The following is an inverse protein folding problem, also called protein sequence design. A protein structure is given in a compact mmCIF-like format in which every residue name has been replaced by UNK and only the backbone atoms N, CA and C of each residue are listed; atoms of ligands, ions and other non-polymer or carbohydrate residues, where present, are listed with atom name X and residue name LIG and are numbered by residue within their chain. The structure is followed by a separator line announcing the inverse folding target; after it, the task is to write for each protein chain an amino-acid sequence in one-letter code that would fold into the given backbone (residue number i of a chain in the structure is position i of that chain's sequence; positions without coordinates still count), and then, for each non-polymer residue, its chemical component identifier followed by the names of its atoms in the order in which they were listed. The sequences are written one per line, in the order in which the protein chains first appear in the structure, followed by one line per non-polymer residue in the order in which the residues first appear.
data_IF_143218287921
#
_entry.id   IF_143218287921
#
_cell.length_a   1.000
_cell.length_b   1.000
_cell.length_c   1.000
_cell.angle_alpha   90.00
_cell.angle_beta   90.00
_cell.angle_gamma   90.00
#
_symmetry.space_group_name_H-M   'P 1'
#
loop_
_entity.id
_entity.type
_entity.pdbx_description
1 polymer ?
#
# COMPACT_ATOMS: atom_id res chain seq x y z
N UNK A 1 -8.31 -33.01 -56.21
CA UNK A 1 -8.96 -31.32 -56.42
C UNK A 1 -7.60 -30.62 -55.71
N UNK A 2 -6.78 -29.95 -55.90
CA UNK A 2 -6.49 -29.18 -56.95
C UNK A 2 -6.80 -27.83 -56.45
N UNK A 3 -5.87 -26.84 -56.37
CA UNK A 3 -5.33 -25.51 -56.15
C UNK A 3 -6.23 -24.73 -55.22
N UNK A 4 -6.05 -23.56 -54.45
CA UNK A 4 -4.49 -22.30 -54.87
C UNK A 4 -4.52 -21.51 -53.83
N UNK A 5 -2.97 -20.98 -53.61
CA UNK A 5 -3.01 -19.34 -53.62
C UNK A 5 -3.28 -18.84 -51.80
N UNK A 6 -2.37 -18.27 -51.29
CA UNK A 6 -1.45 -17.67 -51.47
C UNK A 6 -2.18 -15.93 -51.46
N UNK A 7 -2.02 -15.10 -50.36
CA UNK A 7 -1.52 -13.74 -50.71
C UNK A 7 -1.05 -12.77 -49.57
N UNK A 8 -0.04 -12.90 -49.66
CA UNK A 8 1.07 -12.36 -48.50
C UNK A 8 0.80 -10.73 -48.82
N UNK A 9 0.75 -9.36 -47.81
CA UNK A 9 0.43 -7.83 -47.91
C UNK A 9 1.89 -7.72 -47.22
N UNK A 10 2.23 -6.33 -47.51
CA UNK A 10 3.69 -6.28 -47.50
C UNK A 10 3.74 -5.01 -46.55
N UNK A 11 5.16 -5.51 -45.75
CA UNK A 11 5.83 -4.40 -45.06
C UNK A 11 5.86 -3.56 -45.35
N UNK A 12 5.57 -2.06 -44.30
CA UNK A 12 5.64 -0.58 -44.91
C UNK A 12 6.68 -0.43 -43.59
N UNK A 13 7.48 0.29 -44.01
CA UNK A 13 8.69 0.49 -43.84
C UNK A 13 8.20 2.03 -43.16
N UNK A 14 9.57 2.38 -42.17
CA UNK A 14 9.74 3.39 -41.10
C UNK A 14 10.25 4.68 -41.87
N UNK A 15 9.32 5.79 -41.27
CA UNK A 15 10.03 7.44 -41.39
C UNK A 15 10.76 7.51 -40.50
N UNK A 16 12.08 8.70 -39.90
CA UNK A 16 12.58 8.85 -39.65
C UNK A 16 11.74 10.04 -39.10
N UNK A 17 11.66 10.69 -37.57
CA UNK A 17 11.08 11.64 -37.08
C UNK A 17 12.43 12.46 -36.91
N UNK A 18 12.67 14.05 -37.34
CA UNK A 18 13.50 14.80 -37.07
C UNK A 18 13.65 15.24 -35.94
N UNK A 19 14.42 14.97 -34.77
CA UNK A 19 14.52 15.72 -33.56
C UNK A 19 15.03 17.53 -33.77
N UNK A 20 14.01 18.04 -33.05
CA UNK A 20 13.98 19.72 -33.26
C UNK A 20 14.39 20.32 -31.73
N UNK A 21 16.41 20.59 -31.56
CA UNK A 21 16.71 20.88 -30.76
C UNK A 21 16.64 22.24 -30.23
N UNK A 22 15.57 23.06 -29.01
CA UNK A 22 15.35 24.62 -28.89
C UNK A 22 16.74 24.58 -28.08
N UNK A 23 17.75 25.32 -28.57
CA UNK A 23 18.59 26.09 -27.59
C UNK A 23 17.82 27.48 -27.10
N UNK A 24 17.77 27.65 -25.79
CA UNK A 24 17.57 28.78 -25.15
C UNK A 24 18.69 29.19 -24.38
N UNK A 25 19.69 29.87 -24.84
CA UNK A 25 21.12 30.58 -24.13
C UNK A 25 19.93 32.03 -24.24
N UNK A 26 20.33 32.57 -22.91
CA UNK A 26 19.77 33.61 -22.67
C UNK A 26 19.92 34.74 -21.24
N UNK A 27 21.25 34.81 -21.19
CA UNK A 27 22.14 35.85 -19.84
C UNK A 27 21.73 36.90 -20.20
N UNK A 28 21.85 38.02 -18.72
CA UNK A 28 21.59 39.60 -18.75
C UNK A 28 20.95 39.34 -17.77
N UNK A 29 21.06 40.54 -16.86
CA UNK A 29 22.01 40.97 -16.25
C UNK A 29 21.82 42.04 -14.82
N UNK A 30 22.84 42.11 -14.09
CA UNK A 30 22.84 42.69 -13.07
C UNK A 30 22.06 44.08 -12.77
N UNK A 31 21.03 44.40 -12.04
CA UNK A 31 21.24 46.00 -11.46
C UNK A 31 20.96 45.90 -9.97
N UNK A 32 21.84 46.60 -9.47
CA UNK A 32 21.53 46.97 -7.98
C UNK A 32 21.12 48.17 -7.84
N UNK A 33 20.46 48.26 -6.29
CA UNK A 33 20.40 49.77 -5.23
C UNK A 33 19.19 49.35 -4.86
N UNK A 34 18.81 49.13 -3.49
CA UNK A 34 19.66 49.64 -2.24
C UNK A 34 17.99 50.43 -1.79
N UNK A 35 18.15 49.55 -0.31
CA UNK A 35 17.36 50.23 0.79
C UNK A 35 17.96 49.36 1.91
N UNK A 36 18.33 50.30 3.20
CA UNK A 36 18.73 49.83 3.90
C UNK A 36 17.43 49.86 5.18
N UNK A 37 17.32 49.46 5.64
CA UNK A 37 16.07 49.07 6.70
C UNK A 37 16.72 48.23 8.23
N UNK A 38 17.67 48.65 8.71
CA UNK A 38 18.12 48.12 10.01
C UNK A 38 17.23 48.24 11.11
N UNK A 39 16.07 46.90 11.14
CA UNK A 39 15.63 46.76 12.61
C UNK A 39 16.54 45.43 13.18
N UNK A 40 16.87 46.14 14.29
CA UNK A 40 17.67 45.79 15.58
C UNK A 40 16.70 43.91 16.11
N UNK A 41 17.49 42.93 15.46
CA UNK A 41 16.61 42.38 15.95
C UNK A 41 18.55 41.30 17.03
N UNK A 42 18.44 41.50 18.47
CA UNK A 42 18.88 40.60 19.29
C UNK A 42 19.12 39.22 18.51
N UNK A 43 20.51 39.17 18.25
CA UNK A 43 20.77 37.43 18.39
C UNK A 43 21.19 36.46 19.50
N UNK A 44 20.17 36.08 19.91
CA UNK A 44 20.60 34.92 21.05
C UNK A 44 21.00 33.87 20.63
N UNK A 45 22.14 33.18 20.81
CA UNK A 45 22.93 32.11 20.21
C UNK A 45 21.94 31.48 20.20
N UNK A 46 21.40 30.42 19.43
CA UNK A 46 20.89 29.35 19.47
C UNK A 46 21.75 28.30 20.54
N UNK A 47 20.69 27.71 21.56
CA UNK A 47 21.22 26.48 22.30
C UNK A 47 22.41 25.40 21.59
N UNK A 48 23.52 25.38 22.37
CA UNK A 48 23.77 23.85 21.27
C UNK A 48 23.38 22.14 22.08
N UNK A 49 22.33 21.89 21.14
CA UNK A 49 21.89 20.91 21.24
C UNK A 49 22.62 19.71 21.78
N UNK A 50 22.45 19.13 22.98
CA UNK A 50 23.06 17.86 23.38
C UNK A 50 22.31 16.80 22.67
N UNK A 51 23.28 16.33 22.13
CA UNK A 51 22.45 15.00 21.56
C UNK A 51 22.52 13.85 23.22
N UNK A 52 20.60 14.03 23.13
CA UNK A 52 20.44 13.39 24.44
C UNK A 52 20.48 11.66 23.73
N UNK A 53 20.91 11.25 24.33
CA UNK A 53 20.82 10.04 23.49
C UNK A 53 19.81 9.24 24.29
N UNK A 54 18.54 9.28 24.11
CA UNK A 54 17.33 8.82 24.46
C UNK A 54 17.75 7.13 24.15
N UNK A 55 17.89 6.58 25.80
CA UNK A 55 17.64 4.57 25.63
C UNK A 55 16.08 4.69 25.85
N UNK A 56 15.97 4.30 25.26
CA UNK A 56 14.29 3.75 24.77
C UNK A 56 14.20 2.22 25.55
N UNK A 57 13.81 2.10 26.92
CA UNK A 57 13.40 0.85 27.52
C UNK A 57 12.08 0.18 26.93
N UNK A 58 12.66 -0.87 27.22
CA UNK A 58 11.87 -1.95 26.31
C UNK A 58 10.33 -2.09 26.49
N UNK A 59 9.72 -1.27 27.11
CA UNK A 59 8.40 -1.23 27.88
C UNK A 59 8.02 0.11 26.64
N UNK A 60 8.72 1.10 26.55
CA UNK A 60 8.49 1.90 25.76
C UNK A 60 8.27 1.34 24.43
N UNK A 61 9.15 0.18 23.80
CA UNK A 61 8.71 -0.10 22.66
C UNK A 61 7.63 -0.99 22.11
N UNK A 62 7.06 -1.50 23.46
CA UNK A 62 5.63 -1.93 23.42
C UNK A 62 4.91 -0.91 23.12
N UNK A 63 4.67 0.04 24.19
CA UNK A 63 3.81 0.91 24.26
C UNK A 63 3.72 1.82 22.75
N UNK A 64 4.70 1.34 21.91
CA UNK A 64 4.73 2.05 20.31
C UNK A 64 4.10 0.93 19.83
N UNK A 65 4.90 -0.17 19.81
CA UNK A 65 4.03 -1.47 19.02
C UNK A 65 2.27 -1.49 19.40
N UNK A 66 2.03 -0.77 20.25
CA UNK A 66 0.57 -1.03 20.90
C UNK A 66 -0.20 -0.06 20.11
N UNK A 67 0.11 0.88 19.70
CA UNK A 67 -0.58 2.09 19.03
C UNK A 67 -1.74 1.37 17.49
N UNK A 68 -2.78 1.48 17.44
CA UNK A 68 -3.02 1.29 16.34
C UNK A 68 -3.08 2.19 14.79
N UNK A 69 -2.33 1.50 14.37
CA UNK A 69 -1.73 2.25 12.90
C UNK A 69 -2.50 3.16 12.35
N UNK A 70 -2.23 4.36 12.43
CA UNK A 70 -3.08 5.39 11.96
C UNK A 70 -2.64 6.12 10.66
N UNK A 71 -3.37 6.82 9.83
CA UNK A 71 -2.84 7.19 8.66
C UNK A 71 -3.86 8.54 8.23
N UNK A 72 -3.75 9.71 8.31
CA UNK A 72 -4.47 10.60 8.12
C UNK A 72 -4.37 11.03 6.60
N UNK A 73 -5.40 11.78 5.97
CA UNK A 73 -5.52 12.16 4.73
C UNK A 73 -4.48 12.88 4.30
N UNK A 74 -4.29 14.09 5.44
CA UNK A 74 -3.43 15.00 4.66
C UNK A 74 -1.42 14.64 4.44
N UNK A 75 -1.49 13.44 5.02
CA UNK A 75 -0.07 12.85 5.58
C UNK A 75 1.16 13.08 4.35
N UNK A 76 2.33 13.34 4.63
CA UNK A 76 3.36 12.88 3.74
C UNK A 76 3.80 11.41 3.11
N UNK A 77 4.29 11.50 2.07
CA UNK A 77 4.65 9.90 1.38
C UNK A 77 5.54 9.26 2.53
N UNK A 78 6.00 10.13 3.91
CA UNK A 78 6.95 9.66 4.64
C UNK A 78 6.03 8.73 6.08
N UNK A 79 4.59 9.97 6.17
CA UNK A 79 3.79 9.08 7.16
C UNK A 79 3.00 8.32 6.82
N UNK A 80 3.18 7.87 4.92
CA UNK A 80 2.68 6.80 4.36
C UNK A 80 3.37 5.72 4.69
N UNK A 81 4.61 5.76 4.44
CA UNK A 81 5.32 4.90 4.68
C UNK A 81 5.93 4.31 6.42
N UNK A 82 5.73 5.28 6.96
CA UNK A 82 5.80 5.18 8.66
C UNK A 82 4.40 4.38 9.10
N UNK A 83 3.37 4.70 8.36
CA UNK A 83 1.78 4.40 8.57
C UNK A 83 2.19 2.10 8.09
N UNK A 84 2.83 2.02 6.99
CA UNK A 84 2.63 0.83 6.88
C UNK A 84 3.68 0.23 7.14
N UNK A 85 4.66 0.76 7.71
CA UNK A 85 5.69 0.21 8.31
C UNK A 85 5.33 -0.36 9.96
N UNK A 86 4.29 0.32 10.88
CA UNK A 86 3.34 -0.12 11.71
C UNK A 86 2.77 -1.04 11.71
N UNK A 87 2.10 -0.98 10.44
CA UNK A 87 1.11 -2.66 10.20
C UNK A 87 2.40 -3.41 10.05
N UNK A 88 3.38 -3.62 9.63
CA UNK A 88 4.24 -4.50 9.28
C UNK A 88 4.63 -5.15 10.68
N UNK A 89 5.25 -4.20 11.90
CA UNK A 89 5.93 -4.49 12.67
C UNK A 89 4.32 -5.06 13.76
N UNK A 90 3.69 -4.68 13.92
CA UNK A 90 2.07 -5.35 13.97
C UNK A 90 1.84 -7.30 14.26
N UNK A 91 2.56 -7.14 12.82
CA UNK A 91 2.33 -8.61 12.13
C UNK A 91 3.39 -9.42 12.26
N UNK A 92 4.62 -8.95 12.02
CA UNK A 92 5.88 -9.30 12.44
C UNK A 92 5.51 -10.43 13.31
N UNK A 93 6.03 -12.03 12.78
CA UNK A 93 6.19 -12.88 13.83
C UNK A 93 7.69 -13.36 14.50
N UNK A 94 8.22 -13.21 12.99
CA UNK A 94 9.56 -13.60 12.96
C UNK A 94 10.79 -13.03 12.43
N UNK A 95 12.24 -13.76 12.26
CA UNK A 95 13.19 -12.43 11.71
C UNK A 95 12.64 -12.42 10.65
N UNK A 96 12.97 -11.29 10.01
CA UNK A 96 12.75 -10.48 8.52
C UNK A 96 13.78 -10.29 7.48
N UNK A 97 14.94 -10.69 8.27
CA UNK A 97 16.42 -11.28 7.50
C UNK A 97 16.24 -11.62 6.17
N UNK A 98 16.83 -11.28 5.27
CA UNK A 98 17.24 -11.93 3.74
C UNK A 98 18.63 -12.38 3.79
N UNK A 99 19.00 -13.68 3.93
CA UNK A 99 20.51 -13.99 4.30
C UNK A 99 21.08 -13.75 2.81
N UNK A 100 22.37 -12.88 2.94
CA UNK A 100 23.10 -12.44 1.69
C UNK A 100 22.52 -11.27 1.38
N UNK A 101 21.62 -9.96 1.57
CA UNK A 101 21.13 -9.37 0.79
C UNK A 101 20.65 -8.08 2.44
N UNK A 102 20.99 -6.71 1.86
CA UNK A 102 20.19 -6.01 2.84
C UNK A 102 18.90 -5.57 3.21
N UNK A 103 18.29 -5.92 2.10
CA UNK A 103 16.74 -6.20 2.01
C UNK A 103 16.16 -6.90 3.31
N UNK A 104 14.78 -6.91 3.66
CA UNK A 104 14.35 -7.10 4.78
C UNK A 104 12.74 -7.75 4.15
N UNK A 105 12.01 -8.77 4.69
CA UNK A 105 10.87 -9.30 4.05
C UNK A 105 10.15 -9.84 5.51
N UNK A 106 9.46 -9.02 5.96
CA UNK A 106 8.29 -9.21 7.28
C UNK A 106 7.64 -10.66 6.74
N UNK A 107 7.51 -11.43 7.92
CA UNK A 107 6.70 -12.58 7.86
C UNK A 107 5.03 -12.30 8.49
N UNK A 108 4.01 -12.74 8.28
CA UNK A 108 2.81 -12.96 8.76
C UNK A 108 2.68 -14.56 9.79
N UNK A 109 2.15 -14.60 10.48
CA UNK A 109 2.10 -16.15 11.27
C UNK A 109 1.12 -16.75 10.49
N UNK A 110 0.63 -17.38 10.26
CA UNK A 110 -0.39 -18.05 9.48
C UNK A 110 -1.43 -19.13 10.67
N UNK A 111 -0.80 -18.92 12.11
CA UNK A 111 -1.82 -19.94 12.55
C UNK A 111 -2.59 -18.49 13.66
N UNK A 112 -1.60 -17.30 13.35
CA UNK A 112 -2.35 -15.52 14.27
C UNK A 112 -3.99 -15.92 13.22
N UNK A 113 -4.86 -16.68 13.16
CA UNK A 113 -6.13 -15.99 12.64
C UNK A 113 -6.97 -15.09 13.18
N UNK A 114 -6.04 -13.99 13.97
CA UNK A 114 -6.62 -12.86 15.24
C UNK A 114 -6.93 -11.74 14.41
N UNK A 115 -7.42 -10.66 14.81
CA UNK A 115 -7.79 -9.27 13.58
C UNK A 115 -7.09 -8.45 14.81
N UNK A 116 -6.57 -7.22 13.73
CA UNK A 116 -6.06 -5.91 14.20
C UNK A 116 -6.85 -4.92 12.96
N UNK A 117 -6.83 -3.82 14.08
CA UNK A 117 -7.73 -2.76 13.05
C UNK A 117 -6.28 -1.66 13.07
N UNK A 118 -6.86 -0.96 12.11
CA UNK A 118 -6.45 0.35 11.33
C UNK A 118 -7.03 1.76 11.39
N UNK A 119 -6.35 2.53 11.18
CA UNK A 119 -7.26 3.93 11.02
C UNK A 119 -7.00 4.93 10.19
N UNK A 120 -7.75 5.41 9.39
CA UNK A 120 -8.09 6.13 8.19
C UNK A 120 -8.63 7.51 8.71
N UNK A 121 -8.02 8.78 8.71
CA UNK A 121 -8.55 9.55 9.17
C UNK A 121 -8.83 10.61 7.81
N UNK A 122 -10.30 11.41 7.89
CA UNK A 122 -10.48 11.91 6.38
C UNK A 122 -10.41 14.03 6.79
N UNK A 123 -10.72 14.34 5.80
CA UNK A 123 -10.74 16.00 6.41
C UNK A 123 -11.54 16.43 6.63
N UNK A 124 -12.91 15.59 7.08
CA UNK A 124 -13.92 16.50 8.27
C UNK A 124 -13.42 15.90 9.58
N UNK A 125 -12.32 14.95 10.01
CA UNK A 125 -11.91 14.78 11.18
C UNK A 125 -12.19 13.55 11.16
N UNK A 126 -13.45 12.71 10.30
CA UNK A 126 -14.04 11.71 10.75
C UNK A 126 -12.96 10.89 10.62
N UNK A 127 -12.72 9.26 11.37
CA UNK A 127 -12.04 8.36 11.84
C UNK A 127 -13.01 6.52 11.03
N UNK A 128 -12.19 6.12 9.96
CA UNK A 128 -12.76 4.73 9.77
C UNK A 128 -12.44 3.85 10.66
N UNK A 129 -12.10 2.76 10.85
CA UNK A 129 -11.65 2.10 11.39
C UNK A 129 -11.57 0.46 10.52
N UNK A 130 -10.32 0.09 10.09
CA UNK A 130 -10.67 -1.33 8.96
C UNK A 130 -9.51 -1.84 9.38
N UNK A 131 -10.57 -3.35 9.55
CA UNK A 131 -10.28 -4.68 10.18
C UNK A 131 -9.51 -5.19 9.46
N UNK A 132 -8.36 -6.17 9.41
CA UNK A 132 -7.42 -6.65 8.95
C UNK A 132 -7.23 -8.19 9.48
N UNK A 133 -7.46 -8.73 8.76
CA UNK A 133 -7.08 -10.38 9.35
C UNK A 133 -5.40 -10.48 9.30
N UNK A 134 -4.92 -10.99 10.79
CA UNK A 134 -3.53 -11.02 10.84
C UNK A 134 -2.70 -12.08 10.38
N UNK A 135 -3.01 -13.27 9.77
CA UNK A 135 -2.36 -14.40 8.81
C UNK A 135 -1.86 -13.77 7.40
N UNK A 136 -3.09 -13.39 7.06
CA UNK A 136 -2.64 -13.02 5.59
C UNK A 136 -3.07 -11.61 5.22
N UNK A 137 -3.07 -10.56 6.03
CA UNK A 137 -3.55 -9.04 5.99
C UNK A 137 -5.34 -9.11 5.15
N UNK A 138 -6.24 -9.57 4.81
CA UNK A 138 -7.34 -9.36 4.45
C UNK A 138 -7.81 -8.18 5.11
N UNK A 139 -8.11 -7.69 4.17
CA UNK A 139 -9.24 -6.40 4.33
C UNK A 139 -10.33 -7.30 4.72
N UNK A 140 -11.04 -7.27 6.00
CA UNK A 140 -12.49 -7.76 6.19
C UNK A 140 -13.42 -7.05 6.33
N UNK A 141 -13.35 -5.80 7.02
CA UNK A 141 -14.63 -4.97 6.86
C UNK A 141 -14.41 -3.62 7.48
N UNK A 142 -15.04 -2.89 8.21
CA UNK A 142 -14.67 -1.57 8.84
C UNK A 142 -15.66 -1.07 9.55
N UNK A 143 -15.55 0.04 10.58
CA UNK A 143 -16.51 0.66 11.87
C UNK A 143 -17.19 1.63 10.78
N UNK A 144 -18.05 2.08 11.25
CA UNK A 144 -19.20 2.90 10.69
C UNK A 144 -19.22 3.82 11.64
N UNK A 145 -19.78 5.11 11.53
CA UNK A 145 -19.95 6.45 12.53
C UNK A 145 -21.24 6.09 13.22
N UNK A 146 -21.61 4.79 13.56
CA UNK A 146 -22.51 4.07 14.20
C UNK A 146 -22.10 3.40 15.29
N UNK A 147 -20.68 3.00 14.76
CA UNK A 147 -19.73 1.95 15.38
C UNK A 147 -20.50 0.76 14.88
N UNK A 148 -20.74 0.29 13.75
CA UNK A 148 -21.94 -0.55 13.22
C UNK A 148 -20.31 -1.34 11.93
N UNK A 149 -20.11 -2.59 12.65
CA UNK A 149 -19.09 -3.45 12.21
C UNK A 149 -19.30 -3.92 10.61
N UNK A 150 -19.16 -3.51 9.40
CA UNK A 150 -19.31 -3.47 8.26
C UNK A 150 -18.62 -4.39 7.14
N UNK A 151 -19.18 -5.71 6.82
CA UNK A 151 -17.73 -6.60 6.76
C UNK A 151 -18.04 -7.41 5.01
N UNK A 152 -16.79 -8.33 4.34
CA UNK A 152 -17.23 -8.16 3.07
C UNK A 152 -16.82 -10.21 3.64
N UNK A 153 -17.51 -11.13 2.51
CA UNK A 153 -17.02 -12.44 2.85
C UNK A 153 -17.78 -13.20 4.04
N UNK A 154 -17.74 -14.18 4.09
CA UNK A 154 -18.48 -15.19 5.20
C UNK A 154 -18.17 -14.53 6.45
N UNK A 155 -19.19 -14.32 7.14
CA UNK A 155 -19.47 -14.04 8.72
C UNK A 155 -18.76 -14.79 9.78
N UNK A 156 -18.23 -15.86 9.47
CA UNK A 156 -17.19 -16.39 10.56
C UNK A 156 -15.74 -16.59 10.01
N UNK A 157 -15.62 -15.71 9.03
CA UNK A 157 -14.13 -15.51 8.44
C UNK A 157 -14.19 -13.64 8.58
N UNK A 158 -15.07 -12.89 8.82
CA UNK A 158 -15.13 -11.71 8.81
C UNK A 158 -15.04 -11.11 9.92
N UNK A 159 -14.32 -11.79 11.43
CA UNK A 159 -14.03 -11.54 12.14
C UNK A 159 -14.44 -10.72 13.10
N UNK A 160 -15.72 -10.67 13.05
CA UNK A 160 -17.18 -10.15 13.53
C UNK A 160 -16.83 -10.03 15.12
N UNK A 161 -16.46 -8.85 15.95
CA UNK A 161 -16.42 -8.89 17.35
C UNK A 161 -17.57 -9.30 17.74
N UNK A 162 -17.30 -10.01 19.67
CA UNK A 162 -18.62 -10.73 20.25
C UNK A 162 -20.07 -9.96 20.37
N UNK A 163 -19.25 -8.57 20.75
CA UNK A 163 -20.35 -7.30 21.40
C UNK A 163 -21.17 -6.88 20.12
N UNK A 164 -20.42 -7.07 18.92
CA UNK A 164 -21.24 -6.61 17.53
C UNK A 164 -22.23 -7.59 16.88
N UNK A 165 -21.85 -8.89 17.05
CA UNK A 165 -22.92 -10.17 17.02
C UNK A 165 -23.64 -9.97 17.88
N UNK A 166 -23.96 -9.76 19.18
CA UNK A 166 -25.02 -9.59 19.87
C UNK A 166 -25.68 -8.32 19.85
N UNK A 167 -25.22 -6.99 19.51
CA UNK A 167 -26.09 -5.99 19.47
C UNK A 167 -26.64 -6.27 18.17
N UNK A 168 -26.65 -6.64 17.18
CA UNK A 168 -27.26 -6.52 15.92
C UNK A 168 -28.51 -8.01 16.63
N UNK A 169 -29.12 -8.58 17.33
CA UNK A 169 -29.63 -9.32 17.59
C UNK A 169 -30.46 -8.77 18.73
N UNK A 170 -30.08 -7.58 19.26
CA UNK A 170 -30.74 -6.49 20.42
C UNK A 170 -31.28 -5.74 19.94
N UNK A 171 -31.07 -4.64 18.78
CA UNK A 171 -31.75 -3.54 17.84
C UNK A 171 -30.46 -2.53 18.30
N UNK A 172 -29.59 -2.49 19.11
CA UNK A 172 -28.67 -1.76 20.01
C UNK A 172 -27.49 -1.27 18.62
N UNK A 173 -27.88 0.07 19.11
CA UNK A 173 -25.97 0.29 18.05
C UNK A 173 -25.26 -0.10 18.64
N UNK A 174 -23.96 -0.13 17.37
CA UNK A 174 -22.71 -1.26 17.55
C UNK A 174 -23.42 -2.52 17.00
N UNK A 175 -23.88 -2.64 15.57
CA UNK A 175 -23.94 -3.79 15.10
C UNK A 175 -23.13 -4.73 14.32
N UNK A 176 -23.79 -5.25 13.07
CA UNK A 176 -23.01 -5.75 12.21
C UNK A 176 -23.45 -6.16 10.72
N UNK A 177 -23.12 -5.74 9.65
CA UNK A 177 -23.61 -5.61 8.34
C UNK A 177 -22.68 -6.09 7.70
N UNK A 178 -23.09 -7.29 6.57
CA UNK A 178 -22.94 -7.66 5.64
C UNK A 178 -23.34 -6.49 4.48
N UNK A 179 -21.68 -5.97 3.64
CA UNK A 179 -21.74 -5.29 2.29
C UNK A 179 -22.27 -6.67 1.22
N UNK A 180 -21.06 -7.60 1.15
CA UNK A 180 -20.89 -8.38 0.16
C UNK A 180 -20.85 -10.18 0.47
N UNK A 181 -21.44 -10.61 0.01
CA UNK A 181 -21.10 -11.99 0.38
C UNK A 181 -19.90 -12.81 -0.59
N UNK A 182 -18.44 -12.38 -0.27
CA UNK A 182 -17.45 -12.96 -0.67
C UNK A 182 -16.54 -11.98 -0.79
N UNK A 183 -15.10 -12.22 -0.45
CA UNK A 183 -14.29 -10.99 -0.39
C UNK A 183 -13.44 -10.88 -1.60
N UNK A 184 -13.65 -11.83 -2.97
CA UNK A 184 -12.52 -11.60 -3.95
C UNK A 184 -12.58 -10.22 -4.72
N UNK A 185 -11.81 -10.26 -5.25
CA UNK A 185 -11.53 -9.00 -6.10
C UNK A 185 -12.52 -8.79 -6.89
N UNK A 186 -12.48 -9.45 -7.69
CA UNK A 186 -13.62 -9.50 -9.02
C UNK A 186 -15.02 -9.41 -8.11
N UNK A 187 -15.51 -10.04 -7.40
CA UNK A 187 -16.98 -9.68 -6.90
C UNK A 187 -16.81 -8.19 -6.63
N UNK A 188 -15.81 -7.53 -5.57
CA UNK A 188 -15.50 -6.20 -5.34
C UNK A 188 -15.78 -5.28 -6.48
N UNK A 189 -14.75 -5.36 -7.88
CA UNK A 189 -14.46 -4.91 -8.88
C UNK A 189 -16.23 -4.95 -9.53
N UNK A 190 -16.76 -5.99 -9.98
CA UNK A 190 -18.56 -5.90 -9.59
C UNK A 190 -19.22 -5.04 -9.22
N UNK A 191 -19.14 -4.96 -7.71
CA UNK A 191 -19.89 -4.11 -6.91
C UNK A 191 -19.90 -2.34 -7.41
N UNK A 192 -18.47 -2.26 -7.26
CA UNK A 192 -17.72 -1.06 -7.59
C UNK A 192 -18.00 -0.30 -8.71
N UNK A 193 -18.42 -1.59 -10.09
CA UNK A 193 -18.31 -1.05 -11.08
C UNK A 193 -17.34 -0.24 -11.80
N UNK A 194 -15.75 -0.48 -10.85
CA UNK A 194 -14.62 -0.23 -11.61
C UNK A 194 -13.45 -0.67 -11.40
N UNK A 195 -12.58 -1.05 -11.80
CA UNK A 195 -11.07 -1.99 -11.54
C UNK A 195 -10.34 -1.71 -10.66
N UNK A 196 -9.83 -2.32 -10.22
CA UNK A 196 -8.05 -1.50 -9.29
C UNK A 196 -7.04 -0.75 -10.31
N UNK A 197 -7.15 -0.97 -11.28
CA UNK A 197 -6.09 -0.28 -12.64
C UNK A 197 -6.59 0.87 -12.65
N UNK A 198 -7.68 1.07 -12.05
CA UNK A 198 -8.52 2.33 -12.64
C UNK A 198 -8.63 3.10 -11.33
N UNK A 199 -7.82 2.86 -10.51
CA UNK A 199 -8.05 3.92 -8.99
C UNK A 199 -6.99 4.45 -8.92
N UNK A 200 -7.59 6.10 -8.84
CA UNK A 200 -6.53 6.81 -8.19
C UNK A 200 -5.95 7.16 -6.49
N UNK A 201 -4.87 7.34 -6.42
CA UNK A 201 -4.19 7.02 -5.14
C UNK A 201 -3.56 8.85 -5.34
N UNK A 202 -4.81 9.53 -4.35
CA UNK A 202 -4.14 10.52 -4.24
C UNK A 202 -4.58 11.17 -2.27
N UNK A 203 -4.54 12.08 -2.06
CA UNK A 203 -5.68 12.35 -0.43
C UNK A 203 -6.75 12.81 -0.44
N UNK A 204 -6.93 13.37 -1.69
CA UNK A 204 -8.68 13.88 -2.01
C UNK A 204 -9.17 12.14 -2.18
N UNK A 205 -8.84 11.14 -2.92
CA UNK A 205 -9.14 9.89 -2.90
C UNK A 205 -9.22 9.07 -1.59
N UNK A 206 -8.45 9.09 -0.42
CA UNK A 206 -7.94 8.75 0.32
C UNK A 206 -9.09 9.39 1.74
N UNK A 207 -9.39 10.75 1.53
CA UNK A 207 -10.34 11.50 2.53
C UNK A 207 -12.03 11.30 2.09
N UNK A 208 -11.87 10.87 0.95
CA UNK A 208 -13.10 10.84 -0.15
C UNK A 208 -13.42 9.37 0.54
N UNK A 209 -12.88 8.19 0.38
CA UNK A 209 -12.84 6.95 0.83
C UNK A 209 -13.32 6.73 2.05
N UNK A 210 -12.57 7.42 3.14
CA UNK A 210 -12.60 7.17 4.17
C UNK A 210 -14.23 7.68 4.54
N UNK A 211 -14.43 9.08 4.49
CA UNK A 211 -15.92 9.49 4.61
C UNK A 211 -16.62 8.53 4.18
N UNK A 212 -16.50 7.60 3.01
CA UNK A 212 -17.96 7.03 2.40
C UNK A 212 -18.12 6.07 3.37
N UNK A 213 -16.75 5.08 3.64
CA UNK A 213 -16.95 3.94 4.52
C UNK A 213 -17.25 4.49 5.77
N UNK A 214 -17.22 5.74 6.35
CA UNK A 214 -17.61 6.21 7.79
C UNK A 214 -19.01 6.38 7.77
N UNK A 215 -19.91 6.99 6.32
CA UNK A 215 -21.00 7.43 6.42
C UNK A 215 -21.95 5.93 5.87
N UNK A 216 -21.08 4.99 5.52
CA UNK A 216 -21.87 3.62 5.25
C UNK A 216 -23.11 3.85 4.60
N UNK A 217 -23.35 4.76 3.60
CA UNK A 217 -24.59 5.03 2.67
C UNK A 217 -24.89 3.50 2.14
N UNK A 218 -25.65 2.39 2.55
CA UNK A 218 -26.17 1.53 1.19
C UNK A 218 -27.07 1.66 0.48
N UNK A 219 -27.34 3.04 0.23
CA UNK A 219 -28.19 2.64 -0.88
C UNK A 219 -27.27 3.06 -2.25
N UNK A 220 -26.01 3.33 -2.01
CA UNK A 220 -25.01 3.36 -3.06
C UNK A 220 -23.51 2.52 -2.41
N UNK A 221 -23.71 1.08 -2.50
CA UNK A 221 -23.07 0.00 -2.26
C UNK A 221 -22.17 0.22 -3.60
N UNK A 222 -22.25 0.74 -4.25
CA UNK A 222 -20.75 1.31 -5.61
C UNK A 222 -19.52 2.14 -5.00
N UNK A 223 -20.06 2.68 -3.92
CA UNK A 223 -19.41 3.56 -3.52
C UNK A 223 -18.43 2.89 -2.21
N UNK A 224 -18.98 2.36 -1.67
CA UNK A 224 -18.71 1.79 -0.42
C UNK A 224 -17.53 0.17 -1.22
N UNK A 225 -18.09 -0.52 -1.81
CA UNK A 225 -17.36 -1.14 -2.49
C UNK A 225 -16.03 -0.51 -2.93
N UNK A 226 -16.09 0.61 -3.76
CA UNK A 226 -15.12 1.15 -4.49
C UNK A 226 -14.02 1.29 -3.32
N UNK A 227 -13.98 2.65 -2.55
CA UNK A 227 -13.54 2.76 -0.99
C UNK A 227 -12.85 1.43 0.00
N UNK A 228 -13.59 0.26 -0.74
CA UNK A 228 -12.69 -1.11 -0.04
C UNK A 228 -11.75 -1.75 -0.79
N UNK A 229 -11.78 -1.29 -2.49
CA UNK A 229 -11.38 -1.51 -3.50
C UNK A 229 -9.80 -0.94 -3.32
N UNK A 230 -9.96 0.60 -2.86
CA UNK A 230 -8.98 1.58 -2.86
C UNK A 230 -8.17 1.32 -1.60
N UNK A 231 -9.24 1.02 -0.50
CA UNK A 231 -8.11 0.67 0.89
C UNK A 231 -7.74 -0.59 1.10
N UNK A 232 -8.21 -1.99 0.40
CA UNK A 232 -6.87 -2.64 0.42
C UNK A 232 -5.82 -2.78 -1.12
N UNK A 233 -5.61 -2.07 -1.82
CA UNK A 233 -4.88 -1.87 -2.34
C UNK A 233 -3.61 -1.00 -1.72
N UNK A 234 -4.08 0.56 -1.13
CA UNK A 234 -3.79 1.34 -0.39
C UNK A 234 -3.08 0.74 1.05
N UNK A 235 -3.84 -0.31 1.52
CA UNK A 235 -3.27 -0.79 3.00
C UNK A 235 -2.57 -2.47 2.77
N UNK A 236 -3.48 -2.96 2.23
CA UNK A 236 -3.66 -4.22 2.69
C UNK A 236 -2.48 -4.86 1.38
N UNK A 237 -1.96 -4.22 0.21
CA UNK A 237 -1.51 -5.02 -1.33
C UNK A 237 0.14 -4.27 -0.83
N UNK A 238 -0.19 -2.74 -0.39
CA UNK A 238 1.23 -1.59 -0.35
C UNK A 238 1.72 -2.50 0.97
N UNK A 239 1.13 -2.80 1.60
CA UNK A 239 2.34 -3.39 3.10
C UNK A 239 2.92 -5.01 2.64
N UNK A 240 2.45 -5.21 1.52
CA UNK A 240 2.99 -7.17 1.23
C UNK A 240 4.13 -6.43 -0.07
N UNK A 241 3.67 -5.61 -0.73
CA UNK A 241 4.26 -5.33 -2.21
C UNK A 241 4.92 -3.96 -1.88
N UNK A 242 6.10 -4.08 -2.68
CA UNK A 242 7.10 -2.88 -2.34
C UNK A 242 6.81 -1.94 -3.40
N UNK A 243 6.90 -2.51 -4.34
CA UNK A 243 6.40 -1.64 -5.84
C UNK A 243 5.05 -0.93 -5.57
N UNK A 244 3.83 -1.43 -4.68
CA UNK A 244 2.95 -0.81 -4.63
C UNK A 244 3.18 0.02 -3.45
N UNK A 245 3.55 0.22 -2.71
CA UNK A 245 3.93 0.58 -1.54
C UNK A 245 4.98 2.19 -2.38
N UNK A 246 5.75 1.79 -3.12
CA UNK A 246 6.51 2.82 -3.43
C UNK A 246 6.04 3.89 -4.75
N UNK A 247 5.02 3.10 -5.71
CA UNK A 247 4.28 3.75 -6.46
C UNK A 247 3.35 4.74 -5.65
N UNK A 248 2.44 3.99 -4.92
CA UNK A 248 1.36 5.13 -3.82
C UNK A 248 2.62 6.27 -2.75
N UNK A 249 3.24 5.94 -2.02
CA UNK A 249 3.98 6.93 -1.60
C UNK A 249 5.07 7.96 -2.17
N UNK A 250 5.54 7.63 -3.63
CA UNK A 250 6.30 8.77 -4.13
C UNK A 250 5.54 9.60 -5.30
N UNK A 251 4.55 8.67 -6.00
CA UNK A 251 3.92 9.43 -7.00
C UNK A 251 2.75 10.22 -6.32
N UNK A 252 1.88 9.65 -5.12
CA UNK A 252 0.73 10.21 -4.48
C UNK A 252 0.48 11.17 -3.61
N UNK A 253 1.76 10.76 -3.08
CA UNK A 253 2.08 11.50 -2.06
C UNK A 253 3.94 12.41 -2.13
N UNK A 254 3.52 13.54 -1.93
CA UNK A 254 4.84 14.35 -2.12
C UNK A 254 5.57 14.61 -0.50
N UNK A 255 6.40 15.15 -0.31
CA UNK A 255 7.12 15.82 0.81
C UNK A 255 6.02 16.51 1.39
N UNK A 256 5.56 17.50 0.94
CA UNK A 256 5.02 18.72 1.68
C UNK A 256 3.41 18.08 1.52
N UNK A 257 2.46 18.80 2.08
CA UNK A 257 1.29 18.30 2.13
C UNK A 257 0.24 19.10 1.53
N UNK A 258 0.83 20.34 0.93
CA UNK A 258 -0.07 21.41 0.27
C UNK A 258 -0.48 21.13 -1.17
N UNK A 259 -0.46 20.30 -1.90
CA UNK A 259 -0.90 20.02 -3.07
C UNK A 259 -1.26 18.64 -3.40
N UNK A 260 -1.18 17.52 -3.02
CA UNK A 260 -0.88 16.25 -2.99
C UNK A 260 -2.20 15.67 -3.87
N UNK A 261 -3.51 16.35 -3.84
CA UNK A 261 -4.78 16.37 -4.25
C UNK A 261 -4.81 16.50 -5.80
N UNK A 262 -3.65 17.11 -6.22
CA UNK A 262 -3.48 17.40 -7.60
C UNK A 262 -2.74 15.63 -8.66
N UNK A 263 -2.30 14.83 -7.97
CA UNK A 263 -1.80 13.66 -8.41
C UNK A 263 -2.83 12.34 -8.78
N UNK A 264 -2.69 12.30 -10.01
CA UNK A 264 -3.32 10.95 -10.49
C UNK A 264 -1.90 10.04 -10.62
N UNK A 265 -2.13 9.48 -9.48
CA UNK A 265 -1.82 8.07 -9.40
C UNK A 265 -2.04 6.92 -9.97
N UNK A 266 -1.67 6.17 -10.63
CA UNK A 266 -2.37 4.61 -10.36
C UNK A 266 -0.83 3.32 -10.49
N UNK A 267 -1.60 2.67 -10.44
CA UNK A 267 -0.36 1.29 -10.06
C UNK A 267 -0.84 0.81 -11.20
N UNK A 268 0.93 0.67 -11.89
CA UNK A 268 1.00 -0.29 -13.13
C UNK A 268 0.10 -1.38 -13.15
N UNK A 269 -0.35 -2.00 -14.15
CA UNK A 269 -0.86 -3.20 -14.24
C UNK A 269 0.40 -4.30 -13.48
N UNK A 270 1.07 -4.18 -13.92
CA UNK A 270 1.95 -5.47 -14.05
C UNK A 270 2.45 -5.52 -12.06
N UNK A 271 2.00 -4.16 -10.99
CA UNK A 271 2.51 -4.53 -9.81
C UNK A 271 1.09 -5.41 -9.41
N UNK A 272 0.26 -4.98 -9.86
CA UNK A 272 -1.83 -5.10 -9.89
C UNK A 272 -1.60 -6.97 -9.68
N UNK A 273 -0.68 -7.48 -10.96
CA UNK A 273 -1.36 -8.60 -11.29
C UNK A 273 -0.30 -9.85 -10.15
N UNK A 274 0.73 -9.20 -9.56
CA UNK A 274 1.41 -9.66 -8.27
C UNK A 274 0.44 -9.48 -6.95
N UNK A 275 -0.84 -9.19 -6.78
CA UNK A 275 -1.59 -9.31 -5.91
C UNK A 275 -2.54 -10.18 -6.30
N UNK A 276 -2.31 -11.41 -6.97
CA UNK A 276 -3.10 -12.47 -7.47
C UNK A 276 -1.98 -13.57 -7.09
N UNK A 277 -0.33 -13.63 -6.86
CA UNK A 277 0.62 -14.09 -6.90
C UNK A 277 1.27 -14.34 -5.39
N UNK A 278 0.73 -13.54 -4.54
CA UNK A 278 1.21 -13.28 -3.20
C UNK A 278 1.23 -14.82 -2.69
N UNK A 279 0.41 -15.24 -2.51
CA UNK A 279 0.36 -16.72 -1.90
C UNK A 279 1.79 -17.64 -2.40
N UNK A 280 2.05 -17.77 -4.04
CA UNK A 280 2.82 -18.36 -4.78
C UNK A 280 4.63 -18.02 -4.47
N UNK A 281 4.22 -16.24 -4.40
CA UNK A 281 6.00 -16.25 -4.19
C UNK A 281 5.52 -15.92 -2.86
N UNK A 282 5.28 -15.99 -1.78
CA UNK A 282 5.36 -16.53 -0.35
C UNK A 282 5.66 -17.85 -0.39
N UNK A 283 5.13 -18.64 -0.65
CA UNK A 283 5.42 -20.22 -0.77
C UNK A 283 7.10 -20.45 -1.17
N UNK A 284 7.19 -19.94 -2.50
CA UNK A 284 8.37 -19.92 -3.11
C UNK A 284 9.70 -19.51 -2.12
N UNK A 285 9.39 -18.33 -1.74
CA UNK A 285 10.61 -17.27 -1.04
C UNK A 285 10.98 -18.29 0.01
N UNK A 286 9.71 -18.76 1.03
CA UNK A 286 9.95 -19.49 2.62
C UNK A 286 10.36 -20.88 2.20
N UNK A 287 10.38 -21.43 1.04
CA UNK A 287 10.85 -22.70 0.82
C UNK A 287 12.84 -22.43 0.23
N UNK A 288 13.04 -21.41 -0.16
CA UNK A 288 14.09 -20.66 -0.52
C UNK A 288 14.96 -20.52 0.74
N UNK A 289 14.34 -19.65 1.70
CA UNK A 289 14.58 -19.68 2.92
C UNK A 289 14.96 -20.47 3.46
N UNK A 290 14.09 -21.52 4.20
CA UNK A 290 13.88 -22.82 4.96
C UNK A 290 14.99 -23.77 4.12
N UNK A 291 15.41 -23.88 3.15
CA UNK A 291 16.29 -24.97 2.63
C UNK A 291 17.57 -23.80 2.32
N UNK A 292 17.89 -23.17 2.63
CA UNK A 292 18.85 -22.02 2.84
C UNK A 292 19.36 -21.88 1.26
N UNK A 293 18.88 -21.97 -0.07
CA UNK A 293 18.94 -21.63 -1.44
C UNK A 293 18.91 -19.82 -1.72
N UNK A 294 20.14 -19.35 -2.11
CA UNK A 294 19.93 -17.85 -2.26
C UNK A 294 20.24 -18.07 -3.72
N UNK A 295 19.97 -19.05 -4.65
CA UNK A 295 19.61 -19.06 -5.79
C UNK A 295 18.63 -20.15 -6.30
N UNK A 296 17.67 -20.09 -6.56
CA UNK A 296 16.91 -21.30 -7.67
C UNK A 296 17.26 -21.48 -8.87
N UNK A 297 16.97 -22.54 -9.38
CA UNK A 297 17.21 -22.78 -11.16
C UNK A 297 16.09 -22.07 -11.79
N UNK A 298 16.43 -21.76 -12.73
CA UNK A 298 15.11 -20.84 -13.56
C UNK A 298 13.84 -21.48 -14.19
N UNK A 299 13.95 -22.63 -13.60
CA UNK A 299 12.97 -23.32 -14.27
C UNK A 299 12.02 -23.26 -12.91
N UNK A 300 11.96 -22.99 -12.05
CA UNK A 300 11.25 -22.78 -10.73
C UNK A 300 10.94 -21.44 -10.62
N UNK A 301 11.40 -20.48 -11.19
CA UNK A 301 11.22 -19.11 -11.25
C UNK A 301 10.09 -18.54 -11.39
N UNK A 302 9.97 -17.43 -10.89
CA UNK A 302 8.71 -16.65 -10.84
C UNK A 302 8.49 -15.51 -11.34
N UNK A 303 8.04 -15.00 -11.91
CA UNK A 303 7.88 -13.32 -12.08
C UNK A 303 7.19 -12.94 -11.03
N UNK A 304 8.22 -11.19 -11.00
CA UNK A 304 7.64 -10.08 -10.49
C UNK A 304 8.11 -9.22 -11.31
N UNK A 305 7.55 -7.62 -10.77
CA UNK A 305 7.66 -6.79 -10.73
C UNK A 305 7.89 -5.73 -9.93
N UNK A 306 8.88 -4.50 -9.79
CA UNK A 306 8.98 -3.79 -8.88
C UNK A 306 9.13 -2.17 -9.78
N UNK A 307 8.82 -1.12 -8.84
CA UNK A 307 9.36 0.40 -9.26
C UNK A 307 10.60 0.71 -8.71
N UNK A 308 11.56 0.90 -9.73
CA UNK A 308 13.01 1.39 -9.71
C UNK A 308 12.65 2.96 -9.01
N UNK A 309 14.17 3.18 -8.42
CA UNK A 309 14.29 4.84 -7.92
C UNK A 309 13.73 5.41 -9.18
N UNK A 310 14.42 5.18 -10.12
CA UNK A 310 13.50 6.71 -11.65
C UNK A 310 12.11 6.53 -11.37
N UNK A 311 11.47 5.30 -10.91
CA UNK A 311 10.34 5.51 -11.02
C UNK A 311 9.76 4.69 -12.46
N UNK A 312 10.33 4.35 -12.90
CA UNK A 312 10.11 3.01 -13.87
C UNK A 312 9.76 1.74 -13.64
N UNK A 313 8.72 0.81 -14.15
CA UNK A 313 8.35 -0.54 -13.59
C UNK A 313 9.44 -1.75 -14.31
N UNK A 314 9.74 -2.37 -13.69
CA UNK A 314 10.62 -3.64 -14.34
C UNK A 314 9.74 -4.96 -13.82
N UNK A 315 9.13 -5.79 -14.72
CA UNK A 315 9.32 -7.09 -15.16
C UNK A 315 10.58 -8.14 -15.03
N UNK A 316 10.76 -8.66 -14.22
CA UNK A 316 11.51 -9.65 -14.96
C UNK A 316 12.05 -11.19 -13.63
N UNK A 317 12.27 -12.24 -13.85
CA UNK A 317 12.13 -13.30 -13.38
C UNK A 317 12.87 -13.38 -11.91
N UNK A 318 12.43 -14.16 -10.75
CA UNK A 318 12.48 -13.99 -9.50
C UNK A 318 13.67 -15.08 -9.21
N UNK A 319 14.92 -15.14 -9.53
CA UNK A 319 16.13 -16.14 -8.95
C UNK A 319 16.23 -16.52 -8.10
N UNK A 320 17.10 -15.30 -7.47
CA UNK A 320 17.32 -15.30 -6.54
C UNK A 320 16.54 -14.66 -4.84
N UNK A 321 16.94 -14.99 -3.80
CA UNK A 321 16.06 -14.72 -2.71
C UNK A 321 16.24 -12.80 -2.73
N UNK A 322 17.31 -12.40 -2.81
CA UNK A 322 16.93 -11.44 -2.93
C UNK A 322 16.57 -10.66 -4.56
N UNK A 323 16.13 -11.20 -5.09
CA UNK A 323 14.96 -10.79 -6.08
C UNK A 323 13.18 -10.66 -5.85
N UNK A 324 13.27 -11.89 -4.88
CA UNK A 324 11.98 -12.02 -3.81
C UNK A 324 12.17 -10.64 -3.09
N UNK A 325 12.60 -10.89 -2.36
CA UNK A 325 13.26 -9.47 -1.51
C UNK A 325 12.93 -8.11 -2.20
N UNK A 326 13.16 -7.67 -2.70
CA UNK A 326 13.06 -6.83 -4.02
C UNK A 326 11.37 -6.24 -4.09
N UNK A 327 10.89 -7.79 -4.54
CA UNK A 327 9.34 -7.64 -4.51
C UNK A 327 8.42 -7.27 -3.28
N UNK A 328 8.44 -8.01 -2.15
CA UNK A 328 8.11 -8.27 -1.38
C UNK A 328 8.65 -7.37 -0.01
N UNK A 329 7.58 -6.66 0.15
CA UNK A 329 7.78 -6.05 1.64
C UNK A 329 7.48 -6.93 3.03
N UNK A 330 6.26 -8.11 2.66
CA UNK A 330 5.70 -9.27 3.67
C UNK A 330 5.59 -10.26 2.94
N UNK A 331 5.97 -11.15 3.70
CA UNK A 331 5.56 -12.60 2.87
C UNK A 331 4.71 -13.85 3.80
N UNK A 332 3.56 -14.33 3.11
CA UNK A 332 2.57 -15.57 3.61
C UNK A 332 3.33 -15.92 5.06
N UNK A 333 3.61 -16.24 5.68
CA UNK A 333 3.63 -17.57 7.02
C UNK A 333 5.48 -17.17 7.20
N UNK A 334 5.89 -17.60 8.45
CA UNK A 334 7.21 -17.99 8.30
C UNK A 334 7.64 -19.63 8.57
N UNK A 335 8.82 -19.67 7.86
CA UNK A 335 9.56 -20.93 7.42
C UNK A 335 9.60 -21.64 9.17
N UNK A 336 8.84 -21.94 9.30
CA UNK A 336 9.25 -23.68 10.98
C UNK A 336 10.56 -23.82 10.71
N UNK A 337 11.59 -23.67 11.25
CA UNK A 337 12.40 -24.88 11.61
C UNK A 337 12.01 -26.35 12.02
N UNK A 338 12.00 -26.84 11.27
CA UNK A 338 11.37 -28.63 11.94
C UNK A 338 12.35 -28.75 12.86
#
# INVERSE_FOLDING_TARGET
MSHSDVTAVPEQAATPRKSRRVRLTGACAVLAAGAVLVSGFSHTPAPKAQARTVTLDAASIETVQNQTPLFWWNGSRWDYFGFLNSIRRAIHADSNNVPGTANTVDHTDTNNHGFFDVVIGDRNGHQVRLRLRRDNLYLMGWFDSNDTYNYIGNSWQAGIPNDHRQAASAGARGGSRQLLAGASYDRIERLARTNRSRLNFNQDAVSSGAGVLWNADYRHPEFLAQSLLFFTQFVAEAARFRGIADTIGWQGFADSTADNWRYRTTIDPHLIDQETSWDNLSQRFNWMLLNNVPQDSARNALNGALRTASGAILVYRLITMSDYARVLNMALGYPKRG
#
